data_IF_519397726725
#
_entry.id   IF_519397726725
#
_cell.length_a   1.000
_cell.length_b   1.000
_cell.length_c   1.000
_cell.angle_alpha   90.00
_cell.angle_beta   90.00
_cell.angle_gamma   90.00
#
_symmetry.space_group_name_H-M   'P 1'
#
loop_
_entity.id
_entity.type
_entity.pdbx_description
1 polymer ?
#
# COMPACT_ATOMS: atom_id res chain seq x y z
N UNK A 1 -19.36 51.90 -21.80
CA UNK A 1 -18.66 50.63 -21.55
C UNK A 1 -17.42 50.67 -20.69
N UNK A 2 -16.22 51.51 -21.28
CA UNK A 2 -15.19 51.32 -20.58
C UNK A 2 -14.92 51.75 -18.87
N UNK A 3 -16.05 52.88 -18.54
CA UNK A 3 -15.79 52.78 -16.77
C UNK A 3 -16.50 52.27 -16.28
N UNK A 4 -17.38 51.44 -16.62
CA UNK A 4 -17.87 50.19 -16.35
C UNK A 4 -17.47 49.45 -15.85
N UNK A 5 -16.15 48.43 -17.14
CA UNK A 5 -15.48 47.46 -16.59
C UNK A 5 -13.93 47.81 -15.57
N UNK A 6 -13.59 48.91 -16.03
CA UNK A 6 -12.61 49.12 -14.79
C UNK A 6 -13.40 49.12 -13.26
N UNK A 7 -14.53 49.78 -12.88
CA UNK A 7 -15.14 49.50 -11.67
C UNK A 7 -15.45 48.11 -11.44
N UNK A 8 -15.75 47.21 -12.62
CA UNK A 8 -16.23 45.93 -12.04
C UNK A 8 -14.79 45.04 -11.75
N UNK A 9 -13.55 45.70 -12.50
CA UNK A 9 -12.46 44.72 -12.02
C UNK A 9 -11.50 45.47 -10.59
N UNK A 10 -11.65 46.60 -9.65
CA UNK A 10 -11.32 46.90 -9.06
C UNK A 10 -12.88 46.76 -7.91
N UNK A 11 -13.67 46.19 -8.28
CA UNK A 11 -14.72 45.66 -7.08
C UNK A 11 -14.54 43.96 -6.92
N UNK A 12 -13.98 43.68 -8.10
CA UNK A 12 -13.40 42.26 -8.32
C UNK A 12 -11.95 42.02 -7.17
N UNK A 13 -11.09 42.59 -7.64
CA UNK A 13 -9.67 42.95 -6.96
C UNK A 13 -10.25 43.41 -5.37
N UNK A 14 -10.79 44.18 -5.20
CA UNK A 14 -10.91 44.48 -3.47
C UNK A 14 -12.12 42.86 -3.22
N UNK A 15 -12.72 42.31 -3.48
CA UNK A 15 -13.02 41.02 -3.03
C UNK A 15 -12.27 40.20 -2.90
N UNK A 16 -11.64 39.78 -4.23
CA UNK A 16 -10.14 39.08 -3.77
C UNK A 16 -8.94 39.45 -2.77
N UNK A 17 -9.26 40.49 -2.44
CA UNK A 17 -8.51 41.19 -1.42
C UNK A 17 -9.02 40.66 0.50
N UNK A 18 -10.43 40.88 0.13
CA UNK A 18 -10.99 40.58 1.61
C UNK A 18 -11.01 39.02 2.30
N UNK A 19 -11.12 38.06 0.72
CA UNK A 19 -10.91 36.64 0.90
C UNK A 19 -9.62 36.25 1.21
N UNK A 20 -8.62 37.08 0.48
CA UNK A 20 -7.04 36.13 0.98
C UNK A 20 -6.98 36.95 2.44
N UNK A 21 -7.34 38.10 3.01
CA UNK A 21 -6.75 38.66 4.40
C UNK A 21 -7.54 37.66 5.31
N UNK A 22 -8.88 37.32 4.82
CA UNK A 22 -9.77 36.51 5.95
C UNK A 22 -8.96 34.86 6.38
N UNK A 23 -8.60 34.61 5.15
CA UNK A 23 -7.72 33.40 5.29
C UNK A 23 -6.27 33.30 5.96
N UNK A 24 -5.17 33.99 5.72
CA UNK A 24 -4.33 35.20 6.62
C UNK A 24 -4.61 34.45 8.11
N UNK A 25 -5.80 35.36 8.47
CA UNK A 25 -5.53 35.70 9.99
C UNK A 25 -6.05 34.02 10.77
N UNK A 26 -7.27 33.31 9.56
CA UNK A 26 -7.46 32.31 10.53
C UNK A 26 -6.29 31.09 10.59
N UNK A 27 -5.52 30.93 9.51
CA UNK A 27 -4.01 30.32 9.25
C UNK A 27 -3.17 30.28 10.87
N UNK A 28 -3.46 31.92 10.85
CA UNK A 28 -1.68 32.67 12.14
C UNK A 28 -3.26 31.91 13.67
N UNK A 29 -4.34 31.83 13.26
CA UNK A 29 -5.28 31.55 14.55
C UNK A 29 -5.10 30.30 14.91
N UNK A 30 -4.80 28.79 13.96
CA UNK A 30 -4.79 27.66 14.07
C UNK A 30 -3.74 27.43 14.21
N UNK A 31 -2.65 27.92 13.44
CA UNK A 31 -1.29 27.87 14.12
C UNK A 31 -0.84 28.15 15.36
N UNK A 32 -1.06 28.88 16.20
CA UNK A 32 -1.05 29.78 17.85
C UNK A 32 -1.59 28.65 18.16
N UNK A 33 -3.13 28.08 17.95
CA UNK A 33 -3.63 26.60 18.76
C UNK A 33 -2.89 25.39 18.63
N UNK A 34 -2.09 25.65 17.32
CA UNK A 34 -0.96 23.94 17.82
C UNK A 34 -0.04 24.08 18.36
N UNK A 35 0.04 25.52 18.77
CA UNK A 35 1.46 26.12 19.39
C UNK A 35 1.49 25.24 20.87
N UNK A 36 -0.20 26.32 21.39
CA UNK A 36 -0.58 26.05 22.72
C UNK A 36 -0.82 24.57 22.86
N UNK A 37 -1.49 24.09 22.11
CA UNK A 37 -1.33 22.11 22.48
C UNK A 37 -0.01 21.76 22.48
N UNK A 38 0.92 22.35 22.58
CA UNK A 38 2.35 21.33 22.22
C UNK A 38 2.45 20.42 21.37
N UNK A 39 1.66 20.46 20.64
CA UNK A 39 1.85 19.29 19.50
C UNK A 39 3.44 19.37 18.44
N UNK A 40 4.18 20.53 18.48
CA UNK A 40 4.95 20.87 17.85
C UNK A 40 4.65 21.43 16.14
N UNK A 41 5.97 22.42 15.75
CA UNK A 41 5.64 23.27 14.49
C UNK A 41 5.79 22.70 13.52
N UNK A 42 6.75 21.66 13.87
CA UNK A 42 7.21 20.68 12.66
C UNK A 42 7.08 19.20 13.04
N UNK A 43 7.09 18.59 11.38
CA UNK A 43 6.91 17.06 11.65
C UNK A 43 8.64 16.50 11.44
N UNK A 44 8.75 15.28 11.64
CA UNK A 44 10.08 14.60 11.45
C UNK A 44 9.98 13.78 10.62
N UNK A 45 10.40 13.34 9.18
CA UNK A 45 10.03 11.87 8.46
C UNK A 45 11.17 11.11 8.05
N UNK A 46 11.17 9.99 9.21
CA UNK A 46 12.58 8.92 9.19
C UNK A 46 13.72 9.04 9.96
N UNK A 47 14.56 8.44 9.44
CA UNK A 47 15.77 8.46 10.03
C UNK A 47 16.84 9.82 9.78
N UNK A 48 16.43 9.98 8.33
CA UNK A 48 17.33 10.99 7.67
C UNK A 48 16.01 12.01 7.89
N UNK A 49 16.38 13.43 8.81
CA UNK A 49 15.83 13.99 9.77
C UNK A 49 15.28 14.66 8.34
N UNK A 50 14.18 15.22 8.40
CA UNK A 50 13.27 15.87 7.07
C UNK A 50 12.59 16.62 7.86
N UNK A 51 12.11 17.92 7.78
CA UNK A 51 11.35 19.06 8.72
C UNK A 51 10.25 19.21 7.70
N UNK A 52 9.26 19.04 7.81
CA UNK A 52 7.76 19.56 7.15
C UNK A 52 7.43 20.37 8.23
N UNK A 53 6.44 21.37 7.59
CA UNK A 53 5.80 22.36 8.86
C UNK A 53 4.05 20.96 8.38
N UNK A 54 4.35 21.18 10.17
CA UNK A 54 3.15 20.70 10.35
C UNK A 54 1.45 21.07 10.00
N UNK A 55 1.40 22.08 10.24
CA UNK A 55 0.29 22.68 9.34
C UNK A 55 0.43 23.11 8.22
N UNK A 56 -0.18 22.45 7.01
CA UNK A 56 -0.12 22.23 5.71
C UNK A 56 -1.09 23.17 4.99
N UNK A 57 -2.24 23.61 5.57
CA UNK A 57 -3.32 24.16 5.08
C UNK A 57 -4.73 24.51 6.01
N UNK A 58 -5.13 25.81 6.07
CA UNK A 58 -6.18 26.01 6.61
C UNK A 58 -7.43 26.54 5.79
N UNK A 59 -8.45 26.30 5.65
CA UNK A 59 -9.88 26.99 5.05
C UNK A 59 -10.58 27.14 5.41
N UNK A 60 -11.76 28.29 5.31
CA UNK A 60 -13.09 28.24 5.86
C UNK A 60 -14.10 28.34 4.95
N UNK A 61 -14.64 26.68 4.58
CA UNK A 61 -15.92 26.24 3.55
C UNK A 61 -17.36 26.88 4.22
N UNK A 62 -17.41 28.00 3.87
CA UNK A 62 -19.25 28.67 4.75
C UNK A 62 -18.49 28.31 6.09
N UNK A 63 -18.95 27.65 6.77
CA UNK A 63 -19.24 27.35 8.19
C UNK A 63 -18.22 26.50 8.92
N UNK A 64 -17.56 25.47 8.32
CA UNK A 64 -16.90 24.67 8.31
C UNK A 64 -15.13 24.89 8.03
N UNK A 65 -14.51 24.59 9.50
CA UNK A 65 -12.94 25.19 9.54
C UNK A 65 -12.61 23.54 8.99
N UNK A 66 -11.95 24.53 7.89
CA UNK A 66 -10.79 22.46 7.36
C UNK A 66 -9.85 22.96 7.94
N UNK A 67 -8.82 21.57 8.72
CA UNK A 67 -7.78 22.19 9.14
C UNK A 67 -6.71 21.17 8.82
N UNK A 68 -5.72 21.44 7.50
CA UNK A 68 -4.99 20.27 7.18
C UNK A 68 -3.22 20.16 7.71
N UNK A 69 -2.82 18.49 8.14
CA UNK A 69 -1.96 18.46 9.19
C UNK A 69 -1.05 17.48 8.78
N UNK A 70 0.36 17.35 8.69
CA UNK A 70 1.10 16.58 8.29
C UNK A 70 1.08 16.02 9.71
N UNK A 71 0.84 14.38 9.80
CA UNK A 71 0.55 13.95 10.98
C UNK A 71 2.04 13.28 11.20
N UNK A 72 2.49 13.23 12.32
CA UNK A 72 3.34 12.41 13.19
C UNK A 72 3.27 11.12 13.78
N UNK A 73 2.11 10.34 13.16
CA UNK A 73 1.71 9.46 14.16
C UNK A 73 2.64 8.18 14.20
N UNK A 74 3.41 8.49 15.65
CA UNK A 74 4.84 8.13 15.97
C UNK A 74 4.63 6.07 15.05
N UNK A 75 5.67 6.21 14.30
CA UNK A 75 6.14 4.71 14.30
C UNK A 75 7.46 5.53 13.65
N UNK A 76 8.22 4.95 14.90
CA UNK A 76 9.79 5.12 14.95
C UNK A 76 10.57 4.59 14.01
N UNK A 77 10.35 3.98 13.32
CA UNK A 77 10.81 2.74 13.00
C UNK A 77 10.59 2.92 11.23
N UNK A 78 9.35 3.32 10.77
CA UNK A 78 9.44 3.62 9.18
C UNK A 78 9.54 4.90 8.88
N UNK A 79 9.98 4.42 7.57
CA UNK A 79 10.08 6.36 6.77
C UNK A 79 9.00 6.80 6.26
N UNK A 80 7.66 5.93 5.70
CA UNK A 80 6.81 5.95 5.63
C UNK A 80 5.41 4.80 6.07
N UNK A 81 4.68 5.37 6.00
CA UNK A 81 2.79 4.25 6.46
C UNK A 81 2.16 3.83 5.37
N UNK A 82 1.58 2.79 5.66
CA UNK A 82 1.39 1.73 4.72
C UNK A 82 -0.81 1.87 4.74
N UNK A 83 -1.02 1.63 4.07
CA UNK A 83 -2.76 1.53 3.85
C UNK A 83 -3.37 0.27 4.12
N UNK A 84 -4.27 0.08 4.34
CA UNK A 84 -5.01 1.07 5.62
C UNK A 84 -4.44 0.98 6.61
N UNK A 85 -4.35 2.65 7.73
CA UNK A 85 -3.86 2.45 8.34
C UNK A 85 -4.08 1.42 9.53
N UNK A 86 -2.97 1.26 10.75
CA UNK A 86 -3.73 0.30 11.90
C UNK A 86 -4.72 1.01 12.75
N UNK A 87 -5.70 0.33 13.40
CA UNK A 87 -6.37 0.66 14.56
C UNK A 87 -5.36 1.87 15.29
N UNK A 88 -4.44 1.37 15.78
CA UNK A 88 -3.35 1.80 16.85
C UNK A 88 -2.95 3.68 16.34
N UNK A 89 -2.64 3.78 14.62
CA UNK A 89 -2.38 4.68 14.33
C UNK A 89 -3.65 5.75 14.40
N UNK A 90 -5.05 4.83 13.72
CA UNK A 90 -5.77 5.81 13.85
C UNK A 90 -6.34 6.58 15.21
N UNK A 91 -6.05 5.43 16.44
CA UNK A 91 -6.47 6.14 17.51
C UNK A 91 -5.63 6.90 17.97
N UNK A 92 -4.10 6.81 17.69
CA UNK A 92 -3.32 7.82 18.31
C UNK A 92 -3.55 8.90 17.56
N UNK A 93 -3.80 9.05 16.10
CA UNK A 93 -4.23 10.45 15.55
C UNK A 93 -5.69 11.00 16.13
N UNK A 94 -7.12 10.58 17.13
CA UNK A 94 -7.71 10.89 16.98
C UNK A 94 -7.79 11.08 18.63
N UNK A 95 -7.00 10.89 19.39
CA UNK A 95 -6.37 11.27 20.81
C UNK A 95 -5.76 13.00 20.49
N UNK A 96 -4.51 12.75 19.77
CA UNK A 96 -3.86 14.03 19.32
C UNK A 96 -4.91 14.99 18.66
N UNK A 97 -5.95 14.77 17.64
CA UNK A 97 -6.68 15.77 17.27
C UNK A 97 -8.05 16.55 18.81
N UNK A 98 -7.87 15.45 19.85
CA UNK A 98 -8.70 15.47 20.66
C UNK A 98 -8.23 16.92 21.58
N UNK A 99 -6.86 16.88 21.47
CA UNK A 99 -6.05 17.72 21.99
C UNK A 99 -6.37 19.14 22.43
N UNK A 100 -7.10 19.84 20.96
CA UNK A 100 -6.53 20.97 20.38
C UNK A 100 -8.08 21.44 20.04
N UNK A 101 -9.03 20.25 19.57
CA UNK A 101 -10.18 20.35 18.80
C UNK A 101 -11.23 21.54 19.53
N UNK A 102 -11.26 21.56 20.68
CA UNK A 102 -11.70 22.13 21.20
C UNK A 102 -11.44 23.85 21.37
N UNK A 103 -10.28 24.73 21.32
CA UNK A 103 -9.66 25.82 20.88
C UNK A 103 -10.19 25.86 19.39
N UNK A 104 -10.02 25.41 18.61
CA UNK A 104 -10.74 25.72 17.07
C UNK A 104 -11.93 26.33 16.93
N UNK A 105 -12.71 25.33 18.33
CA UNK A 105 -14.27 25.94 18.12
C UNK A 105 -14.58 27.31 17.98
N UNK A 106 -13.07 28.13 19.29
CA UNK A 106 -13.86 29.29 19.84
C UNK A 106 -12.31 30.32 19.22
N UNK A 107 -11.90 29.84 18.06
CA UNK A 107 -11.35 31.02 16.96
C UNK A 107 -12.41 31.61 16.37
N UNK A 108 -13.56 31.38 15.58
CA UNK A 108 -14.87 32.12 15.85
C UNK A 108 -16.01 31.59 15.64
N UNK A 109 -17.01 32.64 15.70
CA UNK A 109 -18.26 32.28 16.21
C UNK A 109 -19.17 31.69 15.42
N UNK A 110 -19.08 32.09 14.14
CA UNK A 110 -19.38 31.67 12.79
C UNK A 110 -19.18 29.93 12.78
N UNK A 111 -18.51 29.21 13.31
CA UNK A 111 -18.05 27.56 12.82
C UNK A 111 -18.88 26.78 13.49
N UNK A 112 -19.46 25.74 12.37
CA UNK A 112 -20.43 25.21 13.14
C UNK A 112 -19.83 23.81 13.11
N UNK A 113 -18.80 23.64 12.00
CA UNK A 113 -18.23 21.96 11.53
C UNK A 113 -16.66 22.37 11.87
N UNK A 114 -16.00 21.34 12.71
CA UNK A 114 -14.41 21.29 12.82
C UNK A 114 -13.67 20.45 11.77
N UNK A 115 -13.60 20.01 10.72
CA UNK A 115 -12.47 18.71 9.64
C UNK A 115 -11.33 18.89 9.93
N UNK A 116 -10.37 18.01 10.61
CA UNK A 116 -9.11 17.89 10.32
C UNK A 116 -9.00 16.58 9.69
N UNK A 117 -8.19 17.28 8.39
CA UNK A 117 -7.47 16.32 7.29
C UNK A 117 -5.92 15.66 7.95
N UNK A 118 -6.17 14.40 8.00
CA UNK A 118 -4.59 13.76 8.30
C UNK A 118 -4.21 13.43 6.78
N UNK A 119 -2.62 14.21 7.03
CA UNK A 119 -1.83 13.74 5.54
C UNK A 119 -0.86 13.02 6.15
N UNK A 120 -0.13 12.09 5.58
CA UNK A 120 1.35 11.41 6.01
C UNK A 120 2.27 10.66 4.61
N UNK A 121 3.06 10.54 4.80
CA UNK A 121 3.81 10.04 3.71
C UNK A 121 3.53 8.58 3.78
N UNK A 122 2.88 8.33 2.43
CA UNK A 122 2.77 7.11 2.28
C UNK A 122 3.61 6.13 0.91
N UNK A 123 3.83 5.01 1.03
CA UNK A 123 4.70 3.84 -0.11
C UNK A 123 3.18 4.26 -1.30
N UNK A 124 3.53 4.90 -2.39
CA UNK A 124 2.89 4.33 -3.27
C UNK A 124 3.33 3.60 -4.80
N UNK A 125 4.19 2.93 -4.51
CA UNK A 125 4.76 1.87 -5.28
C UNK A 125 5.69 1.02 -4.64
N UNK A 126 5.94 0.04 -5.48
CA UNK A 126 6.98 -1.60 -5.21
C UNK A 126 8.54 -0.73 -5.54
N UNK A 127 8.79 0.60 -5.21
CA UNK A 127 10.20 0.83 -5.85
C UNK A 127 10.65 1.75 -4.51
N UNK A 128 9.49 1.87 -3.35
CA UNK A 128 9.91 2.61 -2.09
C UNK A 128 9.52 4.29 -2.44
N UNK A 129 9.09 4.55 -3.10
CA UNK A 129 8.87 5.51 -3.78
C UNK A 129 7.29 6.24 -2.58
N UNK A 130 7.69 7.61 -2.13
CA UNK A 130 6.41 8.24 -1.12
C UNK A 130 6.15 9.25 -1.46
N UNK A 131 4.64 9.72 -1.42
CA UNK A 131 4.25 10.96 -1.69
C UNK A 131 3.43 10.94 -0.31
N UNK A 132 3.30 12.19 0.03
CA UNK A 132 2.35 13.26 1.15
C UNK A 132 0.62 12.53 0.60
N UNK A 133 0.05 11.91 0.71
CA UNK A 133 -1.50 11.28 0.80
C UNK A 133 -2.35 11.57 1.93
N UNK A 134 -3.52 12.25 1.60
CA UNK A 134 -4.34 11.98 2.64
C UNK A 134 -4.74 11.02 2.97
N UNK A 135 -4.70 10.35 4.38
CA UNK A 135 -4.73 9.52 4.62
C UNK A 135 -6.08 9.03 5.74
N UNK A 136 -6.55 10.09 6.24
CA UNK A 136 -7.95 10.50 6.83
C UNK A 136 -8.44 11.73 7.17
N UNK A 137 -9.83 12.13 7.78
CA UNK A 137 -10.41 12.82 8.29
C UNK A 137 -10.87 12.44 9.47
N UNK A 138 -10.79 13.73 10.21
CA UNK A 138 -11.69 13.76 11.85
C UNK A 138 -12.49 14.42 11.54
N UNK A 139 -13.72 14.69 12.20
CA UNK A 139 -14.86 15.53 12.15
C UNK A 139 -15.22 15.85 13.73
N UNK A 140 -15.80 17.20 14.12
CA UNK A 140 -16.73 17.16 14.96
C UNK A 140 -17.96 18.65 14.87
N UNK A 141 -19.04 18.16 14.81
CA UNK A 141 -19.83 19.39 14.78
C UNK A 141 -20.19 20.20 15.91
N UNK A 142 -20.53 21.19 15.79
CA UNK A 142 -20.90 21.91 16.93
C UNK A 142 -22.01 21.85 18.24
N UNK A 143 -22.57 20.92 17.49
CA UNK A 143 -23.78 20.58 18.59
C UNK A 143 -23.51 19.03 19.63
N UNK A 144 -22.47 18.66 18.81
CA UNK A 144 -21.82 18.15 19.42
C UNK A 144 -20.52 18.22 20.62
N UNK A 145 -19.87 19.54 20.05
CA UNK A 145 -19.62 20.31 20.68
C UNK A 145 -19.39 20.69 22.07
N UNK A 146 -21.05 20.96 21.87
CA UNK A 146 -22.38 22.20 22.69
C UNK A 146 -22.38 21.43 24.10
N UNK A 147 -22.38 20.11 23.67
CA UNK A 147 -22.99 18.77 24.90
C UNK A 147 -21.88 18.26 25.10
N UNK A 148 -20.53 18.40 25.37
CA UNK A 148 -19.15 18.40 26.05
C UNK A 148 -18.44 19.10 27.66
N UNK A 149 -18.77 18.23 28.47
CA UNK A 149 -18.30 19.15 29.62
C UNK A 149 -16.73 19.40 29.60
N UNK A 150 -16.57 20.44 28.47
CA UNK A 150 -14.57 20.21 28.79
C UNK A 150 -13.86 20.43 29.72
N UNK A 151 -14.61 20.44 31.24
CA UNK A 151 -13.95 20.79 31.84
C UNK A 151 -13.44 19.31 32.66
N UNK A 152 -14.05 18.53 32.65
CA UNK A 152 -14.63 16.92 33.58
C UNK A 152 -14.21 16.07 32.06
N UNK A 153 -14.25 16.26 31.24
CA UNK A 153 -14.00 14.97 29.76
C UNK A 153 -12.73 14.83 29.67
N UNK A 154 -12.34 13.24 29.70
CA UNK A 154 -11.02 13.16 29.33
C UNK A 154 -10.79 12.86 27.88
N UNK A 155 -9.77 13.01 27.41
CA UNK A 155 -9.43 12.89 26.12
C UNK A 155 -9.58 12.07 25.58
N UNK A 156 -10.06 10.95 26.04
CA UNK A 156 -10.41 9.64 25.14
C UNK A 156 -11.62 9.39 25.12
N UNK A 157 -12.75 10.16 25.99
CA UNK A 157 -14.09 10.84 25.44
C UNK A 157 -14.19 11.32 24.49
N UNK A 158 -13.05 12.75 24.46
CA UNK A 158 -13.31 13.41 23.35
C UNK A 158 -13.00 13.03 22.01
N UNK A 159 -11.42 12.18 22.32
CA UNK A 159 -11.34 11.07 20.63
C UNK A 159 -12.30 10.25 20.05
N UNK A 160 -13.10 9.96 21.24
CA UNK A 160 -14.33 8.88 21.09
C UNK A 160 -15.94 9.54 19.96
N UNK A 161 -15.38 10.90 20.46
CA UNK A 161 -17.02 11.36 19.95
C UNK A 161 -16.55 12.36 18.74
N UNK A 162 -14.87 12.25 18.11
CA UNK A 162 -14.55 12.53 16.83
C UNK A 162 -15.24 11.47 15.64
N UNK A 163 -16.25 12.21 14.98
CA UNK A 163 -16.29 11.45 13.41
C UNK A 163 -14.83 11.00 12.42
N UNK A 164 -14.93 9.75 12.25
CA UNK A 164 -13.89 9.55 11.43
C UNK A 164 -14.10 8.62 10.34
N UNK A 165 -13.20 9.32 9.05
CA UNK A 165 -13.31 9.08 7.58
C UNK A 165 -12.02 8.41 7.22
N UNK A 166 -11.65 7.16 7.75
CA UNK A 166 -9.68 6.94 7.35
C UNK A 166 -10.03 6.58 5.26
N UNK A 167 -11.52 7.03 5.00
CA UNK A 167 -12.10 6.51 3.78
C UNK A 167 -11.33 7.62 2.46
N UNK A 168 -10.97 8.13 2.94
CA UNK A 168 -10.07 9.39 1.47
C UNK A 168 -9.47 8.13 0.37
N UNK A 169 -9.08 7.03 0.59
CA UNK A 169 -8.55 6.25 0.19
C UNK A 169 -9.12 4.50 0.52
N UNK A 170 -10.42 4.42 0.99
CA UNK A 170 -10.52 2.77 0.74
C UNK A 170 -11.03 2.52 -0.25
N UNK A 171 -12.14 3.53 -0.81
CA UNK A 171 -12.34 2.75 -2.20
C UNK A 171 -11.38 1.82 -2.82
N UNK A 172 -9.96 2.33 -2.94
CA UNK A 172 -8.75 1.57 -3.76
C UNK A 172 -8.08 0.02 -2.80
N UNK A 173 -8.51 -0.03 -1.79
CA UNK A 173 -7.80 -0.41 -0.66
C UNK A 173 -8.50 -2.24 -0.11
N UNK A 174 -9.74 -2.02 -0.62
CA UNK A 174 -10.41 -3.71 -0.55
C UNK A 174 -10.24 -4.44 -1.97
N UNK A 175 -9.64 -5.67 -1.54
CA UNK A 175 -9.06 -6.12 -2.72
C UNK A 175 -10.44 -7.11 -3.67
N UNK A 176 -11.76 -7.12 -2.73
CA UNK A 176 -13.05 -7.50 -3.53
C UNK A 176 -13.52 -6.45 -4.34
N UNK A 177 -12.78 -5.28 -4.86
CA UNK A 177 -13.23 -4.02 -5.51
C UNK A 177 -12.52 -4.58 -7.08
N UNK A 178 -10.83 -5.07 -7.12
CA UNK A 178 -10.48 -5.74 -8.14
C UNK A 178 -11.11 -6.90 -8.91
N UNK A 179 -12.61 -7.44 -8.02
CA UNK A 179 -13.18 -8.59 -8.53
C UNK A 179 -14.17 -7.82 -9.03
N UNK A 180 -14.96 -7.25 -8.50
CA UNK A 180 -16.38 -6.82 -9.24
C UNK A 180 -15.16 -5.66 -10.84
N UNK A 181 -14.65 -4.94 -10.42
CA UNK A 181 -14.40 -3.90 -11.67
C UNK A 181 -13.67 -4.89 -12.93
N UNK A 182 -12.84 -5.80 -12.49
CA UNK A 182 -12.05 -6.70 -13.60
C UNK A 182 -13.24 -7.81 -14.48
N UNK A 183 -14.13 -7.97 -13.82
CA UNK A 183 -15.49 -8.69 -14.44
C UNK A 183 -16.50 -7.65 -15.03
N UNK A 184 -16.54 -6.47 -14.34
CA UNK A 184 -17.69 -5.66 -15.17
C UNK A 184 -16.95 -5.28 -16.30
N UNK A 185 -15.67 -4.60 -15.91
CA UNK A 185 -14.87 -4.48 -17.31
C UNK A 185 -14.75 -5.35 -18.32
N UNK A 186 -14.85 -6.87 -18.40
CA UNK A 186 -14.48 -7.64 -19.28
C UNK A 186 -15.93 -8.21 -19.45
N UNK A 187 -16.89 -8.53 -19.14
CA UNK A 187 -18.26 -9.07 -19.39
C UNK A 187 -19.22 -8.22 -19.94
N UNK A 188 -18.66 -6.61 -19.79
CA UNK A 188 -19.24 -5.57 -21.26
C UNK A 188 -18.43 -5.37 -21.93
N UNK A 189 -17.78 -6.51 -22.74
CA UNK A 189 -16.73 -6.41 -23.64
C UNK A 189 -16.01 -5.31 -23.61
N UNK A 190 -15.53 -4.73 -22.66
CA UNK A 190 -14.01 -3.71 -22.47
C UNK A 190 -12.80 -4.83 -22.05
N UNK A 191 -12.62 -5.64 -22.55
CA UNK A 191 -11.46 -6.63 -22.72
C UNK A 191 -10.26 -5.67 -22.13
N UNK A 192 -9.95 -4.89 -22.92
CA UNK A 192 -8.31 -3.69 -22.96
C UNK A 192 -8.36 -3.20 -21.19
N UNK A 193 -9.66 -3.00 -20.79
CA UNK A 193 -9.61 -2.11 -19.21
C UNK A 193 -9.63 -3.14 -18.36
N UNK A 194 -10.44 -4.11 -18.53
CA UNK A 194 -10.49 -6.03 -18.04
C UNK A 194 -8.81 -5.83 -17.90
N UNK A 195 -8.00 -5.98 -18.75
CA UNK A 195 -6.51 -6.57 -18.85
C UNK A 195 -5.74 -5.35 -17.44
N UNK A 196 -6.24 -3.96 -17.59
CA UNK A 196 -5.23 -3.45 -16.64
C UNK A 196 -5.58 -3.38 -15.31
N UNK A 197 -6.55 -4.48 -14.94
CA UNK A 197 -6.38 -4.74 -13.40
C UNK A 197 -5.44 -6.02 -12.84
N UNK A 198 -4.50 -6.53 -14.04
CA UNK A 198 -3.63 -7.79 -13.79
C UNK A 198 -2.34 -7.15 -13.23
N UNK A 199 -1.91 -7.94 -12.97
CA UNK A 199 -0.48 -7.85 -12.44
C UNK A 199 0.63 -7.55 -13.50
N UNK A 200 1.41 -6.58 -14.37
CA UNK A 200 2.10 -6.31 -15.71
C UNK A 200 3.15 -7.80 -15.73
N UNK A 201 3.53 -8.42 -14.80
CA UNK A 201 3.90 -9.73 -14.84
C UNK A 201 3.25 -10.19 -15.50
N UNK A 202 1.98 -10.86 -15.86
CA UNK A 202 1.26 -11.78 -16.04
C UNK A 202 1.40 -12.05 -18.06
N UNK A 203 1.19 -13.12 -18.57
CA UNK A 203 1.58 -13.42 -19.79
C UNK A 203 0.66 -12.92 -20.54
N UNK A 204 0.75 -11.96 -21.37
CA UNK A 204 -0.50 -10.60 -21.77
C UNK A 204 -1.34 -11.65 -22.98
N UNK A 205 -0.53 -12.71 -23.84
CA UNK A 205 -1.16 -13.14 -24.46
C UNK A 205 -2.37 -14.42 -24.26
N UNK A 206 -2.05 -15.03 -23.15
CA UNK A 206 -2.86 -16.21 -22.95
C UNK A 206 -4.13 -15.35 -22.15
N UNK A 207 -3.66 -13.97 -20.76
CA UNK A 207 -4.97 -13.30 -20.08
C UNK A 207 -5.46 -13.10 -21.61
N UNK A 208 -4.95 -12.09 -22.35
CA UNK A 208 -6.26 -12.06 -23.23
C UNK A 208 -6.90 -12.68 -23.77
N UNK A 209 -6.58 -14.08 -24.37
CA UNK A 209 -7.41 -15.30 -24.97
C UNK A 209 -8.70 -15.76 -23.49
N UNK A 210 -8.02 -15.75 -22.69
CA UNK A 210 -9.10 -15.61 -21.46
C UNK A 210 -10.06 -15.15 -21.10
N UNK A 211 -9.48 -13.86 -21.20
CA UNK A 211 -10.40 -12.78 -21.36
C UNK A 211 -11.53 -12.03 -22.37
N UNK A 212 -11.10 -12.55 -23.44
CA UNK A 212 -12.14 -12.59 -24.76
C UNK A 212 -13.27 -13.68 -24.34
N UNK A 213 -12.22 -14.80 -24.47
CA UNK A 213 -13.46 -16.00 -23.89
C UNK A 213 -14.28 -15.79 -23.14
N UNK A 214 -14.19 -15.04 -22.17
CA UNK A 214 -15.40 -14.67 -20.76
C UNK A 214 -16.25 -14.09 -21.40
N UNK A 215 -15.46 -12.41 -21.85
CA UNK A 215 -16.72 -11.54 -22.61
C UNK A 215 -17.69 -12.13 -24.01
N UNK A 216 -16.82 -13.10 -24.35
CA UNK A 216 -17.48 -13.89 -25.64
C UNK A 216 -18.82 -14.71 -25.17
N UNK A 217 -18.48 -15.58 -24.21
CA UNK A 217 -19.28 -15.88 -23.24
C UNK A 217 -20.55 -14.93 -22.60
N UNK A 218 -20.33 -14.06 -21.84
CA UNK A 218 -20.96 -12.77 -21.47
C UNK A 218 -21.93 -12.32 -22.50
N UNK A 219 -21.11 -11.88 -23.96
CA UNK A 219 -21.93 -10.97 -24.63
C UNK A 219 -23.10 -12.53 -25.30
N UNK A 220 -23.31 -14.05 -25.80
CA UNK A 220 -23.89 -14.84 -25.59
C UNK A 220 -25.11 -14.72 -24.98
N UNK A 221 -24.66 -14.97 -23.63
CA UNK A 221 -26.10 -15.38 -22.21
C UNK A 221 -27.04 -13.25 -22.37
N UNK A 222 -26.10 -12.21 -22.20
CA UNK A 222 -26.38 -11.13 -22.01
C UNK A 222 -25.83 -10.43 -20.87
N UNK A 223 -24.76 -9.56 -21.23
CA UNK A 223 -23.90 -8.68 -20.62
C UNK A 223 -24.70 -8.47 -19.18
N UNK A 224 -25.90 -7.82 -19.11
CA UNK A 224 -26.51 -7.15 -17.84
C UNK A 224 -26.98 -8.62 -17.12
N UNK A 225 -27.10 -9.38 -17.53
CA UNK A 225 -27.14 -10.71 -16.74
C UNK A 225 -26.47 -11.06 -16.27
N UNK A 226 -24.70 -11.22 -16.54
CA UNK A 226 -23.79 -10.84 -16.15
C UNK A 226 -23.43 -10.05 -15.00
N UNK A 227 -23.52 -9.21 -15.37
CA UNK A 227 -23.28 -7.44 -14.40
C UNK A 227 -24.01 -7.54 -13.00
N UNK A 228 -26.02 -8.28 -13.31
CA UNK A 228 -26.36 -7.92 -12.42
C UNK A 228 -25.92 -9.65 -11.31
N UNK A 229 -25.53 -10.57 -11.97
CA UNK A 229 -25.12 -11.64 -11.12
C UNK A 229 -23.75 -10.79 -9.69
N UNK A 230 -22.94 -10.22 -10.78
CA UNK A 230 -21.93 -10.18 -10.18
C UNK A 230 -22.10 -9.02 -9.02
N UNK A 231 -23.10 -8.32 -9.17
CA UNK A 231 -24.10 -7.49 -8.08
C UNK A 231 -24.45 -8.13 -6.69
N UNK A 232 -25.22 -8.95 -7.41
CA UNK A 232 -25.79 -10.27 -6.56
C UNK A 232 -24.43 -10.75 -5.26
N UNK A 233 -23.60 -10.88 -5.87
CA UNK A 233 -22.27 -11.74 -5.24
C UNK A 233 -21.83 -11.00 -4.01
N UNK A 234 -22.30 -11.85 -2.92
CA UNK A 234 -20.63 -11.40 -1.94
C UNK A 234 -19.58 -12.00 -2.40
N UNK A 235 -18.68 -11.47 -1.79
CA UNK A 235 -16.96 -11.89 -1.86
C UNK A 235 -16.42 -11.88 -0.09
N UNK A 236 -15.76 -13.48 0.06
CA UNK A 236 -15.27 -13.50 0.72
C UNK A 236 -13.68 -13.89 0.10
N UNK A 237 -13.00 -13.22 1.25
CA UNK A 237 -11.54 -13.05 1.03
C UNK A 237 -10.35 -13.05 2.06
N UNK A 238 -10.07 -14.30 1.90
CA UNK A 238 -8.50 -14.99 2.54
C UNK A 238 -6.98 -15.15 1.81
N UNK A 239 -6.52 -14.11 3.48
CA UNK A 239 -5.37 -13.16 3.22
C UNK A 239 -4.49 -14.73 3.16
N UNK A 240 -3.53 -15.16 2.26
CA UNK A 240 -2.50 -15.69 1.77
C UNK A 240 -0.80 -15.78 2.15
N UNK A 241 -0.34 -14.59 2.65
CA UNK A 241 0.36 -14.25 2.88
C UNK A 241 1.37 -13.44 1.47
N UNK A 242 2.38 -12.76 2.05
CA UNK A 242 2.88 -11.43 0.92
C UNK A 242 2.22 -10.24 -0.17
N UNK A 243 1.48 -10.35 0.68
CA UNK A 243 0.40 -9.41 0.40
C UNK A 243 -0.74 -9.94 -0.24
N UNK A 244 -1.44 -11.20 -0.60
CA UNK A 244 -1.66 -11.89 -1.60
C UNK A 244 -3.07 -12.28 -0.79
N UNK A 245 -4.09 -12.31 -1.83
CA UNK A 245 -5.36 -12.96 -1.23
C UNK A 245 -5.96 -13.72 -1.92
N UNK A 246 -7.14 -14.98 -1.71
CA UNK A 246 -7.79 -15.52 -2.62
C UNK A 246 -9.47 -14.90 -1.97
N UNK A 247 -10.01 -14.52 -3.58
CA UNK A 247 -11.42 -13.45 -3.26
C UNK A 247 -12.11 -14.92 -3.83
N UNK A 248 -13.38 -15.09 -2.85
CA UNK A 248 -13.99 -16.37 -3.19
C UNK A 248 -15.36 -15.69 -3.24
N UNK A 249 -16.18 -15.89 -4.90
CA UNK A 249 -17.72 -15.49 -4.59
C UNK A 249 -18.48 -16.33 -3.88
N UNK A 250 -19.13 -15.79 -3.12
CA UNK A 250 -20.78 -16.15 -2.88
C UNK A 250 -22.08 -16.34 -2.89
N UNK A 251 -22.79 -16.97 -2.46
CA UNK A 251 -24.31 -16.84 -3.33
C UNK A 251 -25.05 -17.13 -1.85
N UNK A 252 -25.71 -16.33 -1.31
CA UNK A 252 -26.38 -17.31 0.52
C UNK A 252 -25.59 -17.81 0.92
N UNK A 253 -24.81 -17.33 1.11
CA UNK A 253 -23.35 -17.68 2.24
C UNK A 253 -22.73 -19.07 1.53
N UNK A 254 -23.08 -19.85 0.08
CA UNK A 254 -22.21 -21.08 -0.26
C UNK A 254 -21.17 -20.59 -1.20
N UNK A 255 -20.56 -20.71 -1.65
CA UNK A 255 -18.93 -20.43 -2.48
C UNK A 255 -19.40 -21.14 -3.72
N UNK A 256 -19.37 -20.71 -4.57
CA UNK A 256 -19.28 -20.58 -5.55
C UNK A 256 -18.09 -21.71 -6.76
N UNK A 257 -18.23 -22.12 -7.57
CA UNK A 257 -16.97 -23.08 -8.30
C UNK A 257 -16.15 -22.57 -8.54
N UNK A 258 -14.30 -23.05 -8.14
CA UNK A 258 -13.88 -23.12 -8.37
C UNK A 258 -12.64 -22.01 -8.93
N UNK A 259 -13.28 -22.00 -10.23
CA UNK A 259 -12.78 -21.28 -11.41
C UNK A 259 -12.99 -19.85 -11.21
N UNK A 260 -14.20 -19.88 -10.59
CA UNK A 260 -14.72 -18.37 -10.58
C UNK A 260 -13.52 -17.64 -8.85
N UNK A 261 -12.61 -18.24 -8.51
CA UNK A 261 -12.21 -17.50 -7.84
C UNK A 261 -10.71 -16.61 -8.35
N UNK A 262 -10.64 -15.21 -7.74
CA UNK A 262 -9.34 -15.11 -8.13
C UNK A 262 -7.88 -14.85 -6.89
N UNK A 263 -6.68 -14.99 -7.36
CA UNK A 263 -5.64 -14.87 -6.62
C UNK A 263 -5.06 -12.90 -7.10
N UNK A 264 -5.50 -12.08 -5.67
CA UNK A 264 -4.74 -10.87 -5.77
C UNK A 264 -3.89 -10.46 -5.30
N UNK A 265 -2.84 -9.66 -5.50
CA UNK A 265 -1.71 -9.19 -4.45
C UNK A 265 -1.77 -7.48 -4.48
N UNK A 266 -1.70 -7.01 -3.48
CA UNK A 266 -1.13 -5.57 -3.37
C UNK A 266 0.15 -5.17 -4.47
N UNK A 267 -0.23 -4.61 -5.22
CA UNK A 267 1.15 -3.59 -6.44
C UNK A 267 0.86 -2.55 -6.72
N UNK A 268 2.18 -1.41 -6.06
CA UNK A 268 1.87 -0.56 -6.65
C UNK A 268 0.80 0.66 -6.30
N UNK A 269 0.42 0.35 -4.52
CA UNK A 269 -0.50 0.87 -4.06
C UNK A 269 -2.10 0.90 -4.09
N UNK A 270 -2.11 -0.27 -4.88
CA UNK A 270 -3.67 -1.22 -5.59
C UNK A 270 -3.90 -2.51 -5.62
N UNK A 271 -5.04 -3.07 -5.24
CA UNK A 271 -4.65 -4.48 -5.90
C UNK A 271 -4.73 -4.83 -7.21
N UNK A 272 -4.15 -5.26 -7.69
CA UNK A 272 -3.94 -6.37 -9.14
C UNK A 272 -4.29 -8.19 -8.90
N UNK A 273 -4.71 -8.70 -9.80
CA UNK A 273 -4.79 -9.95 -10.17
C UNK A 273 -3.42 -10.47 -10.50
N UNK A 274 -3.36 -11.59 -9.92
CA UNK A 274 -2.01 -12.43 -10.31
C UNK A 274 -2.59 -13.30 -10.75
N UNK A 275 -3.73 -14.62 -10.54
CA UNK A 275 -3.99 -15.95 -11.04
C UNK A 275 -5.87 -15.78 -10.97
N UNK A 276 -6.09 -16.13 -12.16
CA UNK A 276 -7.65 -17.00 -12.47
C UNK A 276 -7.86 -18.57 -11.35
N UNK A 277 -9.11 -18.57 -10.76
CA UNK A 277 -9.06 -19.43 -10.27
C UNK A 277 -8.94 -20.97 -10.34
N UNK A 278 -8.86 -21.38 -11.90
CA UNK A 278 -7.66 -22.58 -12.44
C UNK A 278 -6.27 -22.33 -12.56
N UNK A 279 -5.77 -21.75 -11.96
CA UNK A 279 -3.82 -21.56 -11.90
C UNK A 279 -3.66 -22.22 -10.53
N UNK A 280 -4.53 -21.96 -9.33
CA UNK A 280 -4.10 -22.37 -8.33
C UNK A 280 -5.20 -23.59 -7.65
N UNK A 281 -4.68 -23.72 -6.30
CA UNK A 281 -5.68 -24.70 -5.39
C UNK A 281 -6.53 -23.63 -4.05
N UNK A 282 -7.01 -24.62 -3.27
CA UNK A 282 -7.89 -24.17 -2.58
C UNK A 282 -6.89 -23.29 -1.50
N UNK A 283 -5.57 -23.64 -1.06
CA UNK A 283 -4.37 -22.92 -0.18
C UNK A 283 -3.44 -22.28 -0.80
N UNK A 284 -4.05 -21.88 -2.36
CA UNK A 284 -2.70 -20.69 -3.39
C UNK A 284 -1.95 -21.44 -3.49
N UNK A 285 -1.45 -22.51 -3.94
CA UNK A 285 -0.66 -23.33 -4.46
C UNK A 285 -0.86 -23.31 -5.75
N UNK A 286 0.27 -22.80 -6.30
CA UNK A 286 0.23 -22.55 -7.92
C UNK A 286 0.40 -23.36 -8.43
N UNK A 287 -0.22 -24.11 -10.03
CA UNK A 287 -0.40 -25.32 -10.46
C UNK A 287 0.10 -24.90 -11.55
N UNK A 288 0.36 -26.25 -12.94
CA UNK A 288 1.13 -25.88 -14.04
C UNK A 288 0.80 -25.01 -14.69
N UNK A 289 -0.48 -24.05 -14.90
CA UNK A 289 -1.43 -23.26 -15.37
C UNK A 289 -1.00 -22.17 -15.46
N UNK A 290 -0.89 -22.05 -14.00
CA UNK A 290 -0.23 -20.41 -13.20
C UNK A 290 1.20 -20.52 -13.16
N UNK A 291 1.71 -21.34 -13.76
CA UNK A 291 3.58 -20.97 -14.12
C UNK A 291 3.40 -20.90 -14.95
N UNK A 292 2.55 -20.59 -15.95
CA UNK A 292 2.54 -20.51 -17.81
C UNK A 292 1.69 -18.91 -17.36
N UNK A 293 1.15 -18.77 -16.93
CA UNK A 293 0.77 -17.23 -16.21
C UNK A 293 1.35 -16.24 -16.29
N UNK A 294 2.48 -16.93 -14.94
CA UNK A 294 3.39 -16.05 -14.52
C UNK A 294 4.53 -16.07 -15.73
N UNK A 295 4.68 -16.54 -16.79
CA UNK A 295 5.80 -16.37 -17.49
C UNK A 295 6.65 -17.00 -17.11
N UNK A 296 7.01 -18.07 -16.41
CA UNK A 296 8.06 -18.48 -15.42
C UNK A 296 8.71 -20.14 -15.75
N UNK A 297 8.09 -20.17 -17.18
CA UNK A 297 8.36 -21.93 -17.85
C UNK A 297 9.73 -21.73 -18.34
N UNK A 298 10.36 -20.87 -18.93
CA UNK A 298 11.01 -20.30 -19.33
C UNK A 298 12.45 -20.26 -19.07
N UNK A 299 11.98 -19.71 -17.33
CA UNK A 299 13.69 -18.62 -16.80
C UNK A 299 14.07 -19.72 -16.31
N UNK A 300 15.51 -19.54 -15.46
CA UNK A 300 16.70 -20.60 -15.48
C UNK A 300 16.11 -21.05 -13.59
N UNK A 301 16.12 -22.34 -13.64
CA UNK A 301 16.09 -22.91 -12.02
C UNK A 301 16.67 -21.88 -10.79
N UNK A 302 15.96 -20.93 -10.24
CA UNK A 302 16.37 -19.97 -8.93
C UNK A 302 17.69 -20.58 -8.38
N UNK A 303 17.41 -22.02 -8.14
CA UNK A 303 18.60 -23.01 -7.48
C UNK A 303 19.78 -22.74 -8.07
N UNK A 304 20.29 -22.47 -9.61
CA UNK A 304 21.54 -22.19 -10.04
C UNK A 304 22.16 -20.69 -9.73
N UNK A 305 21.27 -19.92 -9.45
CA UNK A 305 21.82 -18.20 -9.37
C UNK A 305 21.73 -18.21 -7.10
N UNK A 306 21.08 -19.06 -6.96
CA UNK A 306 21.36 -18.86 -5.73
C UNK A 306 22.73 -19.92 -5.02
N UNK A 307 22.62 -21.47 -6.01
CA UNK A 307 24.32 -21.44 -6.15
C UNK A 307 25.64 -20.44 -6.22
N UNK A 308 25.34 -19.96 -7.47
CA UNK A 308 26.75 -18.57 -7.45
C UNK A 308 26.43 -17.95 -6.55
N UNK A 309 25.18 -17.42 -5.91
CA UNK A 309 25.74 -16.45 -4.94
C UNK A 309 26.26 -16.77 -3.63
N UNK A 310 25.94 -18.04 -3.65
CA UNK A 310 26.82 -18.18 -1.94
C UNK A 310 28.08 -18.77 -2.31
N UNK A 311 28.73 -19.32 -3.82
CA UNK A 311 30.12 -19.70 -4.04
C UNK A 311 30.47 -18.31 -3.88
N UNK A 312 29.93 -16.81 -4.59
CA UNK A 312 30.65 -15.69 -4.37
C UNK A 312 30.48 -15.18 -3.11
N UNK A 313 29.84 -15.78 -2.02
CA UNK A 313 30.28 -15.19 -0.58
C UNK A 313 31.21 -15.45 -0.23
N UNK A 314 31.44 -17.47 -0.26
CA UNK A 314 32.19 -18.09 -0.18
C UNK A 314 33.69 -17.57 -0.87
N UNK A 315 33.71 -17.19 -2.00
CA UNK A 315 35.10 -16.54 -2.48
C UNK A 315 35.25 -14.97 -2.61
N UNK A 316 34.49 -14.42 -1.70
CA UNK A 316 34.78 -13.33 -0.93
C UNK A 316 34.46 -12.15 -2.03
N UNK A 317 33.75 -12.55 -2.96
CA UNK A 317 33.46 -11.86 -4.51
C UNK A 317 32.06 -10.73 -4.40
N UNK A 318 32.74 -9.49 -3.88
CA UNK A 318 31.42 -9.20 -3.89
C UNK A 318 30.78 -8.25 -4.81
N UNK A 319 31.35 -8.32 -6.08
CA UNK A 319 31.01 -8.00 -7.84
C UNK A 319 30.31 -8.85 -7.89
N UNK A 320 30.32 -9.87 -7.73
CA UNK A 320 29.61 -11.01 -8.14
C UNK A 320 28.25 -11.26 -7.34
N UNK A 321 28.55 -11.07 -5.50
CA UNK A 321 27.40 -11.17 -4.80
C UNK A 321 26.11 -10.35 -5.69
N UNK A 322 27.25 -8.73 -5.39
CA UNK A 322 26.20 -7.68 -5.87
C UNK A 322 25.35 -7.93 -7.02
N UNK A 323 25.67 -8.31 -8.06
CA UNK A 323 24.90 -9.09 -9.62
C UNK A 323 23.71 -10.10 -8.89
N UNK A 324 23.93 -11.17 -7.85
CA UNK A 324 22.82 -11.90 -7.47
C UNK A 324 22.02 -11.30 -6.55
N UNK A 325 22.40 -10.23 -5.93
CA UNK A 325 21.30 -10.01 -4.58
C UNK A 325 20.50 -8.42 -5.18
N UNK A 326 19.09 -8.20 -4.82
CA UNK A 326 17.98 -7.41 -5.58
C UNK A 326 18.93 -6.26 -5.33
N UNK A 327 18.04 -5.04 -6.49
CA UNK A 327 18.39 -3.82 -6.41
C UNK A 327 18.21 -3.38 -4.67
N UNK A 328 17.14 -3.74 -4.44
CA UNK A 328 16.50 -3.25 -3.40
C UNK A 328 17.37 -3.19 -1.83
N UNK A 329 18.52 -3.90 -1.54
CA UNK A 329 19.66 -4.07 -1.06
C UNK A 329 20.69 -3.44 -0.95
N UNK A 330 21.36 -2.93 0.09
CA UNK A 330 22.20 -1.88 0.01
C UNK A 330 23.55 -2.43 -0.17
N UNK A 331 24.67 -1.86 -0.66
CA UNK A 331 26.09 -2.26 -1.23
C UNK A 331 26.86 -2.68 0.17
N UNK A 332 26.38 -1.73 1.59
CA UNK A 332 27.16 -2.27 2.78
C UNK A 332 26.63 -3.22 3.54
N UNK A 333 25.16 -3.56 3.21
CA UNK A 333 24.89 -4.89 4.03
C UNK A 333 25.35 -6.27 3.06
N UNK A 334 25.55 -6.21 1.80
CA UNK A 334 26.43 -7.03 0.61
C UNK A 334 28.53 -7.54 1.62
N UNK A 335 28.74 -6.15 1.67
CA UNK A 335 30.02 -6.19 2.43
C UNK A 335 30.17 -7.05 3.97
N UNK A 336 29.02 -6.55 4.23
CA UNK A 336 28.55 -7.30 5.58
C UNK A 336 28.28 -8.51 5.64
N UNK A 337 27.76 -9.23 5.04
CA UNK A 337 27.60 -10.53 4.45
C UNK A 337 28.53 -11.26 4.45
N UNK A 338 29.79 -10.57 3.55
CA UNK A 338 31.06 -10.98 3.10
C UNK A 338 31.96 -10.96 4.33
N UNK A 339 32.27 -9.99 5.29
CA UNK A 339 32.72 -10.26 6.19
C UNK A 339 32.50 -10.81 7.22
N UNK A 340 31.69 -11.11 8.03
CA UNK A 340 30.65 -11.84 8.15
C UNK A 340 31.24 -13.94 8.64
N UNK A 341 31.06 -13.96 7.18
CA UNK A 341 31.73 -15.48 6.89
C UNK A 341 33.62 -15.15 6.75
N UNK A 342 33.82 -15.07 8.23
CA UNK A 342 34.96 -15.52 8.44
C UNK A 342 35.65 -16.77 8.71
N UNK A 343 36.57 -17.52 7.78
CA UNK A 343 37.42 -18.55 7.41
C UNK A 343 38.74 -18.20 7.20
N UNK A 344 39.46 -19.31 7.88
CA UNK A 344 40.95 -19.19 6.85
C UNK A 344 40.96 -19.99 5.67
N UNK A 345 41.59 -19.48 4.04
CA UNK A 345 41.18 -19.64 2.85
C UNK A 345 42.21 -21.35 3.20
N UNK A 346 43.30 -21.47 3.83
CA UNK A 346 43.53 -23.05 4.24
C UNK A 346 42.37 -23.99 4.44
N UNK A 347 41.47 -23.65 4.81
CA UNK A 347 40.22 -24.62 5.57
C UNK A 347 39.97 -25.56 4.45
N UNK A 348 40.10 -26.99 4.85
CA UNK A 348 39.43 -27.94 4.14
C UNK A 348 37.82 -27.84 3.89
N UNK A 349 37.22 -27.61 5.19
CA UNK A 349 35.99 -27.05 5.32
C UNK A 349 35.27 -26.00 4.28
N UNK A 350 36.15 -25.18 3.60
CA UNK A 350 35.36 -24.13 2.76
C UNK A 350 35.13 -24.64 1.56
N UNK A 351 36.16 -26.13 0.63
CA UNK A 351 36.06 -26.65 -0.18
C UNK A 351 35.04 -27.37 0.02
N UNK A 352 35.00 -28.17 1.28
CA UNK A 352 33.65 -29.22 1.39
C UNK A 352 32.36 -28.47 1.11
N UNK A 353 32.08 -27.06 1.41
CA UNK A 353 30.91 -26.50 1.46
C UNK A 353 30.79 -26.01 -0.01
N UNK A 354 31.61 -25.69 -0.51
CA UNK A 354 31.78 -25.39 -1.95
C UNK A 354 31.20 -26.32 -2.84
N UNK A 355 31.57 -27.99 -2.51
CA UNK A 355 31.15 -28.89 -3.39
C UNK A 355 29.55 -29.45 -2.92
N UNK A 356 29.29 -29.11 -1.44
CA UNK A 356 28.47 -29.28 -1.44
C UNK A 356 27.11 -28.35 -1.95
N UNK A 357 27.10 -27.35 -1.79
CA UNK A 357 26.75 -25.96 -2.23
C UNK A 357 26.49 -26.79 -4.28
N UNK A 358 27.42 -26.67 -4.79
CA UNK A 358 27.08 -27.12 -6.06
C UNK A 358 26.08 -28.26 -6.28
N UNK A 359 25.59 -28.87 -5.03
CA UNK A 359 24.38 -30.38 -5.75
C UNK A 359 23.80 -30.13 -5.08
N UNK A 360 23.38 -28.60 -3.86
CA UNK A 360 22.37 -28.59 -3.15
C UNK A 360 21.12 -27.67 -4.26
N UNK A 361 19.96 -28.36 -4.01
CA UNK A 361 19.15 -28.13 -4.33
C UNK A 361 17.42 -27.96 -3.33
N UNK A 362 16.41 -26.99 -3.48
CA UNK A 362 15.76 -26.41 -2.66
C UNK A 362 14.39 -26.83 -3.87
N UNK A 363 13.14 -27.28 -2.95
CA UNK A 363 12.01 -26.97 -3.69
C UNK A 363 11.52 -25.39 -3.71
N UNK A 364 11.17 -25.33 -5.49
CA UNK A 364 10.82 -23.74 -5.66
C UNK A 364 9.21 -23.63 -5.45
N UNK A 365 9.15 -22.58 -4.89
CA UNK A 365 7.58 -22.13 -4.53
C UNK A 365 7.34 -20.72 -4.94
N UNK A 366 6.60 -20.69 -5.74
CA UNK A 366 5.57 -19.34 -6.56
C UNK A 366 4.88 -18.29 -5.77
N UNK A 367 5.34 -17.44 -5.86
CA UNK A 367 4.57 -16.30 -4.74
C UNK A 367 4.17 -15.54 -5.81
N UNK A 368 4.93 -14.56 -6.57
CA UNK A 368 4.13 -13.68 -7.35
C UNK A 368 4.87 -13.92 -8.93
N UNK A 369 4.53 -13.01 -10.52
CA UNK A 369 5.42 -13.43 -11.30
C UNK A 369 6.87 -12.95 -11.05
N UNK A 370 7.55 -12.55 -10.20
CA UNK A 370 8.28 -11.88 -10.22
C UNK A 370 9.12 -12.73 -8.83
N UNK A 371 8.61 -13.17 -8.03
CA UNK A 371 9.39 -13.50 -6.52
C UNK A 371 9.13 -15.43 -6.58
N UNK A 372 9.91 -16.06 -6.07
CA UNK A 372 9.81 -17.38 -5.49
C UNK A 372 10.58 -17.66 -4.62
N UNK A 373 10.13 -18.84 -3.54
CA UNK A 373 10.94 -18.93 -2.44
C UNK A 373 11.49 -20.43 -2.60
N UNK A 374 13.09 -20.45 -2.29
CA UNK A 374 13.75 -21.81 -1.99
C UNK A 374 13.21 -22.12 -0.80
N UNK A 375 12.89 -23.60 -0.46
CA UNK A 375 12.56 -23.89 0.89
C UNK A 375 12.62 -25.43 1.19
N UNK A 376 12.73 -26.13 2.17
CA UNK A 376 13.19 -27.78 2.50
C UNK A 376 12.11 -27.46 3.87
N UNK A 377 11.92 -26.23 4.51
CA UNK A 377 10.72 -26.28 5.44
C UNK A 377 10.36 -25.17 6.05
N UNK A 378 9.43 -24.40 6.88
CA UNK A 378 8.94 -23.45 6.88
C UNK A 378 9.68 -22.71 7.87
N UNK A 379 11.05 -23.07 8.31
CA UNK A 379 11.76 -22.09 9.23
C UNK A 379 12.94 -22.25 8.23
N UNK A 380 13.12 -22.36 7.04
CA UNK A 380 14.35 -22.31 6.11
C UNK A 380 13.72 -22.04 4.79
N UNK A 381 13.13 -20.48 4.49
CA UNK A 381 12.95 -20.14 3.64
C UNK A 381 13.88 -18.93 2.69
N UNK A 382 14.47 -18.86 1.70
CA UNK A 382 15.22 -18.35 0.89
C UNK A 382 14.48 -17.71 -0.04
N UNK A 383 14.47 -16.51 -0.27
CA UNK A 383 13.00 -15.40 -1.01
C UNK A 383 14.51 -14.93 -2.58
N UNK A 384 13.90 -14.83 -3.81
CA UNK A 384 14.83 -14.69 -4.67
C UNK A 384 13.38 -14.05 -5.32
N UNK A 385 14.45 -13.28 -6.02
CA UNK A 385 13.27 -12.42 -7.48
C UNK A 385 13.94 -12.34 -8.63
N UNK A 386 13.49 -12.57 -9.83
CA UNK A 386 13.64 -12.18 -11.08
C UNK A 386 13.93 -10.82 -11.38
N UNK A 387 15.15 -10.28 -11.65
CA UNK A 387 15.93 -9.02 -12.05
C UNK A 387 16.53 -9.62 -13.00
N UNK A 388 16.90 -8.33 -14.10
CA UNK A 388 17.84 -8.04 -14.74
C UNK A 388 18.11 -9.80 -15.92
N UNK A 389 17.30 -10.57 -15.74
CA UNK A 389 16.90 -11.78 -16.44
C UNK A 389 17.63 -13.01 -15.74
N UNK A 390 18.09 -12.43 -14.50
CA UNK A 390 18.34 -13.47 -13.77
C UNK A 390 17.81 -13.39 -12.38
N UNK A 391 17.71 -14.35 -11.17
CA UNK A 391 16.94 -14.81 -10.33
C UNK A 391 18.20 -14.11 -9.00
N UNK A 392 17.43 -13.41 -8.32
CA UNK A 392 18.79 -12.70 -7.41
C UNK A 392 18.13 -12.93 -5.66
N UNK A 393 19.14 -13.03 -4.86
CA UNK A 393 18.36 -13.25 -3.85
C UNK A 393 18.14 -11.73 -2.79
N UNK A 394 16.96 -12.38 -2.22
CA UNK A 394 15.85 -11.17 -1.65
C UNK A 394 16.09 -11.34 -0.24
N UNK A 395 16.63 -10.64 0.35
CA UNK A 395 16.99 -10.68 2.41
C UNK A 395 15.56 -10.43 2.85
N UNK A 396 15.35 -10.52 4.08
CA UNK A 396 14.00 -9.89 4.92
C UNK A 396 13.91 -8.59 5.12
N UNK A 397 14.87 -7.41 5.31
CA UNK A 397 14.83 -6.51 5.07
C UNK A 397 14.71 -5.74 3.51
N UNK A 398 14.55 -6.35 2.25
CA UNK A 398 14.11 -5.73 1.42
C UNK A 398 13.01 -6.36 0.91
N UNK A 399 12.40 -7.62 1.29
CA UNK A 399 10.88 -8.12 1.83
C UNK A 399 9.98 -7.09 2.32
N UNK A 400 10.53 -6.24 3.83
CA UNK A 400 9.86 -5.43 4.28
C UNK A 400 9.16 -3.83 3.40
N UNK A 401 10.51 -4.21 2.68
CA UNK A 401 9.79 -2.99 1.55
C UNK A 401 9.11 -3.12 0.53
N UNK A 402 8.51 -4.55 0.26
CA UNK A 402 7.73 -5.09 -0.97
C UNK A 402 6.79 -5.47 -0.27
N UNK A 403 6.78 -6.17 0.65
CA UNK A 403 5.13 -7.14 1.49
C UNK A 403 5.49 -6.20 2.59
N UNK A 404 3.88 -5.85 3.41
CA UNK A 404 3.56 -5.39 4.40
C UNK A 404 3.45 -6.91 5.12
N UNK A 405 2.73 -7.78 4.76
CA UNK A 405 2.15 -8.67 5.51
C UNK A 405 2.98 -9.89 5.54
N UNK A 406 4.53 -9.64 5.69
CA UNK A 406 5.81 -10.24 5.12
C UNK A 406 6.05 -11.66 6.66
N UNK A 407 5.98 -10.79 7.61
CA UNK A 407 5.48 -11.73 9.36
C UNK A 407 4.69 -12.25 9.47
N UNK A 408 3.39 -12.44 8.49
CA UNK A 408 2.54 -13.36 8.60
C UNK A 408 2.72 -14.66 7.44
N UNK A 409 3.24 -14.39 6.22
CA UNK A 409 3.78 -15.34 5.38
C UNK A 409 5.20 -15.76 5.35
N UNK A 410 5.46 -16.18 6.54
CA UNK A 410 7.10 -16.58 6.82
C UNK A 410 6.34 -17.67 8.18
#
# INVERSE_FOLDING_TARGET
MRKLTIALIVLLLLFSQVIAQSNDDIYTAVLQVLKEAQIGEFVRIGSSIIEKPRLKETRLDDDILVVSLNSNVIDSDAKAYSLPLSPKIRMSAKESVATFIKDLFEIAPEINEVRVEIWLPIYIDEFGNVDDVLAGELSMDKQTYTKINWEMASLQIVANLLQENWDSQQSDNDPKRIYKEMFSHCWSGNVNEAINHWHPGVYGEILTELLESDAQVALEYGPDLFLFYLELMDLEVYPIGYDRYIIWPTVNGRHLNLDLRLMVQRYAGTYVVLLPGMAFNETGAINSFGKIMFNTVDRPDPNISYRNAILAILDKDFATLRSYTTKYVSDDYIRRTIEEFSYSEEDHTVQTLKQFTEISSYPVILIDPYTVILSKSEEEQIVMRWEDGIWKIFPQEALEIVYEDYSEGL
#
